data_IF_852480061399
#
_entry.id   IF_852480061399
#
_cell.length_a   1.000
_cell.length_b   1.000
_cell.length_c   1.000
_cell.angle_alpha   90.00
_cell.angle_beta   90.00
_cell.angle_gamma   90.00
#
_symmetry.space_group_name_H-M   'P 1'
#
loop_
_entity.id
_entity.type
_entity.pdbx_description
1 polymer ?
#
# COMPACT_ATOMS: atom_id res chain seq x y z
N UNK A 1 10.50 -4.88 -18.49
CA UNK A 1 12.02 -5.53 -18.94
C UNK A 1 12.72 -4.79 -17.74
N UNK A 2 12.85 -3.88 -17.53
CA UNK A 2 13.66 -2.91 -16.57
C UNK A 2 12.79 -3.06 -14.98
N UNK A 3 11.60 -3.40 -15.10
CA UNK A 3 11.04 -3.59 -13.83
C UNK A 3 11.74 -4.79 -13.32
N UNK A 4 11.48 -5.94 -13.94
CA UNK A 4 11.86 -7.56 -13.84
C UNK A 4 13.30 -7.27 -13.36
N UNK A 5 14.25 -6.79 -13.52
CA UNK A 5 15.71 -6.73 -13.67
C UNK A 5 15.72 -6.48 -12.17
N UNK A 6 15.22 -5.18 -11.76
CA UNK A 6 14.90 -4.30 -10.66
C UNK A 6 14.32 -5.00 -9.79
N UNK A 7 13.35 -5.96 -9.71
CA UNK A 7 12.58 -7.14 -8.47
C UNK A 7 13.22 -7.74 -8.15
N UNK A 8 14.59 -8.03 -9.37
CA UNK A 8 15.54 -9.34 -8.65
C UNK A 8 16.61 -8.85 -8.05
N UNK A 9 17.19 -7.83 -8.65
CA UNK A 9 18.83 -7.22 -8.36
C UNK A 9 18.91 -6.13 -7.60
N UNK A 10 17.53 -4.94 -7.57
CA UNK A 10 17.63 -3.86 -6.62
C UNK A 10 18.45 -3.10 -7.69
N UNK A 11 18.46 -2.92 -8.99
CA UNK A 11 19.36 -1.97 -9.42
C UNK A 11 18.89 -2.14 -10.96
N UNK A 12 19.39 -1.16 -11.40
CA UNK A 12 18.86 -1.11 -13.48
C UNK A 12 20.31 -1.62 -13.65
N UNK A 13 19.86 -2.31 -15.01
CA UNK A 13 20.64 -2.80 -16.04
C UNK A 13 21.77 -1.51 -16.49
N UNK A 14 23.50 -2.01 -16.47
CA UNK A 14 24.15 -1.07 -17.31
C UNK A 14 23.52 -0.70 -18.73
N UNK A 15 24.37 0.18 -19.20
CA UNK A 15 23.43 0.76 -20.50
C UNK A 15 23.67 -0.36 -22.00
N UNK A 16 24.61 -1.10 -21.54
CA UNK A 16 25.48 -1.69 -22.20
C UNK A 16 24.30 -3.35 -22.43
N UNK A 17 23.95 -3.76 -21.17
CA UNK A 17 22.78 -4.89 -20.99
C UNK A 17 21.39 -4.25 -21.43
N UNK A 18 21.22 -3.15 -21.32
CA UNK A 18 20.19 -2.63 -21.96
C UNK A 18 20.31 -2.74 -23.46
N UNK A 19 21.09 -2.42 -24.11
CA UNK A 19 21.23 -2.82 -25.62
C UNK A 19 20.90 -3.86 -25.85
N UNK A 20 21.82 -5.03 -25.51
CA UNK A 20 21.34 -6.68 -25.71
C UNK A 20 19.86 -6.84 -25.06
N UNK A 21 19.52 -6.99 -24.30
CA UNK A 21 17.78 -6.90 -23.73
C UNK A 21 17.11 -6.22 -24.98
N UNK A 22 17.28 -5.55 -25.36
CA UNK A 22 16.57 -4.60 -26.04
C UNK A 22 16.50 -4.60 -27.99
N UNK A 23 17.95 -5.44 -28.18
CA UNK A 23 17.74 -5.51 -29.75
C UNK A 23 18.65 -4.50 -30.28
N UNK A 24 19.15 -3.56 -29.25
CA UNK A 24 19.41 -1.88 -29.62
C UNK A 24 21.39 -2.18 -30.25
N UNK A 25 21.11 -1.84 -31.94
CA UNK A 25 22.35 -2.00 -32.24
C UNK A 25 23.52 -0.45 -31.94
N UNK A 26 23.20 0.35 -31.36
CA UNK A 26 23.80 1.71 -31.14
C UNK A 26 23.77 2.05 -30.21
N UNK A 27 24.79 2.42 -29.42
CA UNK A 27 25.06 3.17 -27.79
C UNK A 27 23.80 4.92 -28.18
N UNK A 28 23.93 5.08 -29.67
CA UNK A 28 22.72 6.95 -29.04
C UNK A 28 21.45 5.95 -29.15
N UNK A 29 21.27 4.96 -29.61
CA UNK A 29 19.93 4.46 -29.64
C UNK A 29 18.85 4.46 -28.12
N UNK A 30 20.08 3.58 -27.01
CA UNK A 30 19.63 3.20 -25.75
C UNK A 30 20.11 4.68 -24.98
N UNK A 31 20.97 5.67 -25.40
CA UNK A 31 20.93 7.06 -24.82
C UNK A 31 19.96 7.67 -25.02
N UNK A 32 19.32 7.80 -25.81
CA UNK A 32 18.12 8.27 -26.76
C UNK A 32 16.66 7.91 -25.43
N UNK A 33 16.64 6.23 -25.25
CA UNK A 33 15.55 5.52 -24.86
C UNK A 33 15.88 5.88 -23.38
N UNK A 34 17.18 5.99 -23.00
CA UNK A 34 17.41 6.04 -21.97
C UNK A 34 16.73 7.40 -21.17
N UNK A 35 17.07 8.49 -21.58
CA UNK A 35 16.41 10.26 -21.92
C UNK A 35 14.97 10.27 -21.75
N UNK A 36 14.24 9.57 -22.64
CA UNK A 36 12.74 9.50 -22.84
C UNK A 36 11.98 9.03 -21.68
N UNK A 37 12.80 7.55 -21.38
CA UNK A 37 12.10 7.36 -19.96
C UNK A 37 12.71 7.93 -18.90
N UNK A 38 13.69 9.30 -18.58
CA UNK A 38 13.73 9.99 -17.65
C UNK A 38 12.95 11.53 -17.79
N UNK A 39 12.88 11.72 -19.29
CA UNK A 39 11.66 12.82 -19.38
C UNK A 39 10.36 12.17 -18.69
N UNK A 40 9.97 11.04 -19.23
CA UNK A 40 8.59 10.73 -18.76
C UNK A 40 8.28 9.87 -17.47
N UNK A 41 9.21 10.18 -16.70
CA UNK A 41 9.47 10.01 -15.24
C UNK A 41 9.58 8.16 -14.76
N UNK A 42 9.57 7.71 -15.50
CA UNK A 42 9.83 6.57 -15.66
C UNK A 42 11.26 6.44 -14.73
N UNK A 43 12.22 7.05 -15.07
CA UNK A 43 13.54 7.08 -14.77
C UNK A 43 14.12 8.56 -13.76
N UNK A 44 14.81 8.49 -13.38
CA UNK A 44 15.62 9.41 -12.56
C UNK A 44 16.95 9.63 -12.14
N UNK A 45 18.01 10.68 -12.74
CA UNK A 45 19.41 10.71 -12.41
C UNK A 45 19.60 10.90 -10.61
N UNK A 46 20.22 10.00 -10.42
CA UNK A 46 20.75 10.53 -8.65
C UNK A 46 22.28 10.57 -8.74
N UNK A 47 22.77 11.67 -9.04
CA UNK A 47 24.62 11.81 -9.62
C UNK A 47 24.62 11.29 -11.29
N UNK A 48 25.32 10.54 -10.77
CA UNK A 48 25.87 9.18 -12.26
C UNK A 48 24.98 8.32 -12.57
N UNK A 49 23.97 7.83 -11.72
CA UNK A 49 23.45 6.65 -11.90
C UNK A 49 22.01 7.51 -11.76
N UNK A 50 21.01 5.86 -13.03
CA UNK A 50 19.97 6.19 -13.15
C UNK A 50 19.44 5.16 -12.40
N UNK A 51 18.43 5.79 -11.46
CA UNK A 51 17.90 5.39 -10.50
C UNK A 51 15.64 5.10 -11.11
N UNK A 52 15.35 4.44 -10.72
CA UNK A 52 13.69 4.23 -10.97
C UNK A 52 12.96 5.75 -10.56
N UNK A 53 12.42 6.25 -11.55
CA UNK A 53 11.43 7.41 -10.91
C UNK A 53 10.17 7.36 -10.62
N UNK A 54 9.15 8.13 -10.36
CA UNK A 54 7.97 7.38 -9.60
C UNK A 54 6.88 6.77 -10.50
N UNK A 55 7.30 7.02 -12.01
CA UNK A 55 6.26 6.19 -12.82
C UNK A 55 7.00 5.33 -12.93
N UNK A 56 7.89 4.45 -12.67
CA UNK A 56 8.67 2.87 -12.83
C UNK A 56 7.36 2.32 -12.09
N UNK A 57 7.00 2.35 -11.44
CA UNK A 57 6.05 1.01 -10.77
C UNK A 57 4.68 1.51 -11.21
N UNK A 58 4.42 2.38 -11.77
CA UNK A 58 2.94 2.77 -12.06
C UNK A 58 2.39 1.99 -13.10
N UNK A 59 0.82 0.94 -12.55
CA UNK A 59 0.29 0.81 -13.29
C UNK A 59 -1.22 1.15 -13.97
N UNK A 60 -1.72 0.94 -15.29
CA UNK A 60 -2.72 1.73 -16.00
C UNK A 60 -3.90 0.47 -14.80
N UNK A 61 -4.93 2.11 -14.62
CA UNK A 61 -5.94 2.00 -14.28
C UNK A 61 -7.00 1.72 -15.67
N UNK A 62 -7.65 0.63 -15.86
CA UNK A 62 -8.31 -0.07 -16.95
C UNK A 62 -9.90 0.42 -16.71
N UNK A 63 -10.35 1.33 -16.00
CA UNK A 63 -11.74 1.43 -15.73
C UNK A 63 -12.27 0.75 -14.31
N UNK A 64 -13.45 0.67 -14.55
CA UNK A 64 -14.53 -0.24 -13.19
C UNK A 64 -15.33 -1.77 -13.90
N UNK A 65 -14.74 -2.75 -13.00
CA UNK A 65 -15.40 -3.50 -12.98
C UNK A 65 -16.08 -4.11 -11.75
N UNK A 66 -17.72 -4.45 -12.67
CA UNK A 66 -19.06 -4.86 -11.67
C UNK A 66 -18.27 -6.63 -10.92
N UNK A 67 -18.80 -6.38 -9.88
CA UNK A 67 -18.55 -7.68 -8.74
C UNK A 67 -20.23 -8.43 -8.93
N UNK A 68 -20.37 -8.97 -10.49
CA UNK A 68 -21.97 -9.38 -10.99
C UNK A 68 -22.39 -9.59 -11.73
N UNK A 69 -23.14 -9.36 -12.57
CA UNK A 69 -23.41 -10.18 -13.68
C UNK A 69 -22.33 -8.94 -14.60
N UNK A 70 -22.40 -10.06 -15.98
CA UNK A 70 -20.88 -9.47 -16.85
C UNK A 70 -21.92 -8.32 -17.71
N UNK A 71 -20.93 -7.12 -17.80
CA UNK A 71 -21.43 -6.21 -18.88
C UNK A 71 -19.98 -5.61 -19.79
N UNK A 72 -20.50 -5.22 -20.70
CA UNK A 72 -19.63 -4.60 -21.87
C UNK A 72 -18.94 -4.14 -21.21
N UNK A 73 -17.66 -4.07 -21.04
CA UNK A 73 -16.24 -3.23 -20.74
C UNK A 73 -16.08 -1.80 -21.61
N UNK A 74 -16.18 -0.25 -20.69
CA UNK A 74 -16.31 0.68 -20.99
C UNK A 74 -15.11 1.00 -21.11
N UNK A 75 -14.87 1.59 -22.38
CA UNK A 75 -13.71 2.38 -23.06
C UNK A 75 -13.48 3.77 -22.01
N UNK A 76 -12.68 3.54 -21.11
CA UNK A 76 -12.09 4.88 -20.51
C UNK A 76 -11.14 5.07 -20.62
N UNK A 77 -10.22 6.05 -20.65
CA UNK A 77 -9.25 6.66 -20.87
C UNK A 77 -8.10 5.94 -19.43
N UNK A 78 -7.19 5.14 -19.81
CA UNK A 78 -6.43 4.56 -18.83
C UNK A 78 -5.67 5.59 -17.81
N UNK A 79 -5.90 5.55 -16.90
CA UNK A 79 -4.96 6.60 -15.66
C UNK A 79 -4.30 5.61 -15.19
N UNK A 80 -2.97 6.52 -14.49
CA UNK A 80 -1.44 5.49 -14.00
C UNK A 80 -1.78 5.85 -13.00
N UNK A 81 -1.69 4.86 -12.09
CA UNK A 81 -1.63 4.83 -10.78
C UNK A 81 -0.23 3.95 -9.98
N UNK A 82 0.49 3.87 -8.96
CA UNK A 82 1.40 3.46 -7.94
C UNK A 82 0.74 3.18 -6.98
N UNK A 83 0.52 1.86 -6.70
CA UNK A 83 0.28 1.06 -5.47
C UNK A 83 0.26 2.56 -4.18
N UNK A 84 1.64 2.39 -4.26
CA UNK A 84 2.25 3.43 -3.19
C UNK A 84 1.34 4.77 -3.28
N UNK A 85 1.34 5.60 -3.86
CA UNK A 85 0.49 6.51 -3.62
C UNK A 85 -0.63 6.95 -3.62
N UNK A 86 -1.36 5.08 -3.84
CA UNK A 86 -2.93 5.23 -3.49
C UNK A 86 -3.13 4.42 -2.22
N UNK A 87 -2.00 3.91 -1.58
CA UNK A 87 -2.10 3.42 -0.14
C UNK A 87 -1.52 4.29 1.18
N UNK A 88 -0.61 5.04 0.51
CA UNK A 88 -0.17 5.70 1.83
C UNK A 88 -0.20 7.09 1.00
N UNK A 89 -0.56 8.09 1.66
CA UNK A 89 -0.71 9.28 1.61
C UNK A 89 0.30 10.13 2.29
N UNK A 90 0.70 9.96 3.55
CA UNK A 90 2.06 10.25 4.22
C UNK A 90 2.69 8.85 4.78
N UNK A 91 4.17 8.96 3.83
CA UNK A 91 4.76 8.01 3.53
C UNK A 91 5.97 7.99 5.24
N UNK A 92 5.90 9.27 5.64
CA UNK A 92 6.78 9.75 7.08
C UNK A 92 6.19 9.08 8.12
N UNK A 93 4.87 9.02 8.06
CA UNK A 93 4.14 9.02 9.51
C UNK A 93 3.46 7.30 9.40
N UNK A 94 3.88 6.40 8.18
CA UNK A 94 2.96 5.48 8.04
C UNK A 94 3.76 3.99 8.37
N UNK A 95 3.09 3.11 9.06
CA UNK A 95 3.77 1.81 8.82
C UNK A 95 2.88 0.68 8.46
N UNK A 96 3.12 -0.46 8.20
CA UNK A 96 2.68 -1.58 7.72
C UNK A 96 2.90 -2.88 8.97
N UNK A 97 1.61 -3.06 9.11
CA UNK A 97 1.11 -4.09 10.74
C UNK A 97 0.84 -5.73 9.71
N UNK A 98 1.36 -6.73 9.88
CA UNK A 98 0.38 -8.45 9.81
C UNK A 98 -0.73 -8.36 10.76
N UNK A 99 -1.51 -8.62 10.55
CA UNK A 99 -2.45 -9.13 11.04
C UNK A 99 -2.49 -10.96 11.75
N UNK A 100 -2.39 -10.77 12.93
CA UNK A 100 -3.06 -12.46 13.45
C UNK A 100 -4.46 -12.47 14.02
N UNK A 101 -5.15 -13.62 13.89
CA UNK A 101 -6.29 -13.62 14.03
C UNK A 101 -7.53 -13.61 13.62
N UNK A 102 -8.78 -13.19 14.00
CA UNK A 102 -9.72 -13.06 13.35
C UNK A 102 -10.51 -12.06 14.09
N UNK A 103 -10.40 -11.48 14.94
CA UNK A 103 -11.57 -10.66 15.89
C UNK A 103 -12.03 -9.21 14.77
N UNK A 104 -11.69 -9.14 13.60
CA UNK A 104 -12.14 -8.25 12.95
C UNK A 104 -12.79 -8.93 11.40
N UNK A 105 -12.68 -9.57 11.59
CA UNK A 105 -13.48 -10.29 9.93
C UNK A 105 -14.54 -9.54 9.66
N UNK A 106 -15.25 -9.58 10.15
CA UNK A 106 -16.23 -8.45 10.08
C UNK A 106 -16.38 -7.31 9.38
N UNK A 107 -15.12 -6.70 9.60
CA UNK A 107 -14.48 -5.58 9.02
C UNK A 107 -13.51 -5.73 7.89
N UNK A 108 -13.75 -6.95 6.97
CA UNK A 108 -13.19 -7.56 6.44
C UNK A 108 -11.61 -7.54 6.18
N UNK A 109 -11.18 -7.50 7.83
CA UNK A 109 -9.92 -7.35 7.79
C UNK A 109 -9.37 -9.54 8.24
N UNK A 110 -8.43 -9.84 7.60
CA UNK A 110 -8.28 -11.45 7.95
C UNK A 110 -6.75 -11.61 8.48
N UNK A 111 -6.40 -12.74 8.81
CA UNK A 111 -5.42 -13.03 9.42
C UNK A 111 -4.06 -13.26 7.91
N UNK A 112 -3.27 -12.83 8.37
CA UNK A 112 -2.12 -12.27 6.93
C UNK A 112 -2.49 -11.35 6.24
N UNK A 113 -3.36 -10.68 6.47
CA UNK A 113 -3.24 -8.96 6.06
C UNK A 113 -2.36 -8.31 6.35
N UNK A 114 -2.15 -7.14 5.33
CA UNK A 114 -1.53 -6.50 5.87
C UNK A 114 -2.31 -5.04 5.97
N UNK A 115 -2.09 -4.27 7.26
CA UNK A 115 -2.79 -2.93 7.57
C UNK A 115 -1.88 -2.02 7.53
N UNK A 116 -1.88 -0.89 6.42
CA UNK A 116 -1.53 0.06 6.57
C UNK A 116 -1.73 1.74 7.70
N UNK A 117 -1.40 1.66 8.76
CA UNK A 117 -1.12 2.69 9.62
C UNK A 117 -0.57 3.81 9.30
N UNK A 118 -1.56 4.65 9.46
CA UNK A 118 -0.81 6.36 9.24
C UNK A 118 -0.91 7.22 11.50
N UNK A 119 0.31 7.09 11.35
CA UNK A 119 0.68 7.61 12.74
C UNK A 119 0.29 8.99 12.64
N UNK A 120 0.00 9.55 14.13
CA UNK A 120 -0.36 10.91 14.79
C UNK A 120 -1.23 11.57 13.77
N UNK A 121 -2.35 10.57 13.57
CA UNK A 121 -3.32 10.86 12.55
C UNK A 121 -4.79 11.42 13.62
N UNK A 122 -5.36 12.45 13.42
CA UNK A 122 -6.90 12.32 14.57
C UNK A 122 -7.31 11.24 14.19
N UNK A 123 -7.91 10.75 15.59
CA UNK A 123 -8.94 9.15 15.79
C UNK A 123 -10.19 10.19 16.18
N UNK A 124 -11.51 8.97 15.61
CA UNK A 124 -12.60 9.11 15.65
C UNK A 124 -12.98 7.74 16.15
N UNK A 125 -14.47 8.00 17.19
CA UNK A 125 -15.53 6.87 17.10
C UNK A 125 -15.81 6.11 15.65
N UNK A 126 -15.56 5.11 15.38
CA UNK A 126 -15.93 4.44 14.10
C UNK A 126 -14.04 4.11 13.07
N UNK A 127 -13.12 5.00 13.75
CA UNK A 127 -12.00 4.47 13.15
C UNK A 127 -11.26 2.92 13.03
N UNK A 128 -10.72 2.42 12.78
CA UNK A 128 -10.25 1.11 13.01
C UNK A 128 -8.79 1.91 13.33
N UNK A 129 -8.37 1.23 14.63
CA UNK A 129 -7.40 1.32 15.05
C UNK A 129 -5.86 0.35 15.26
N UNK A 130 -4.96 0.68 15.25
CA UNK A 130 -3.95 0.05 15.73
C UNK A 130 -3.52 1.01 17.49
N UNK A 131 -3.40 0.17 18.57
CA UNK A 131 -3.60 0.42 19.65
C UNK A 131 -2.79 -0.19 20.83
N UNK A 132 -2.30 -0.04 21.62
CA UNK A 132 -1.99 -0.37 22.85
C UNK A 132 -2.52 -0.63 23.82
N UNK A 133 -3.26 -1.56 24.84
CA UNK A 133 -3.85 -1.73 25.78
C UNK A 133 -3.57 -2.47 26.91
N UNK A 134 -3.42 -2.38 27.69
CA UNK A 134 -3.19 -2.81 29.38
C UNK A 134 -1.38 -3.29 28.29
N UNK A 135 -0.86 -2.35 27.61
CA UNK A 135 0.36 -2.97 27.41
C UNK A 135 0.92 -4.38 26.16
N UNK A 136 -0.39 -4.40 25.65
CA UNK A 136 -0.89 -5.58 24.23
C UNK A 136 -0.69 -4.60 22.92
N UNK A 137 -0.26 -5.06 21.77
CA UNK A 137 -0.79 -4.81 20.64
C UNK A 137 -1.78 -4.99 19.77
N UNK A 138 -2.87 -4.51 19.51
CA UNK A 138 -3.77 -4.76 18.83
C UNK A 138 -4.64 -3.63 17.70
N UNK A 139 -5.21 -4.37 16.91
CA UNK A 139 -6.29 -3.69 15.51
C UNK A 139 -7.63 -3.84 16.20
N UNK A 140 -8.20 -2.77 16.43
CA UNK A 140 -9.88 -2.79 16.76
C UNK A 140 -10.39 -1.40 15.88
N UNK A 141 -11.66 -1.34 16.46
CA UNK A 141 -12.69 -0.18 16.09
C UNK A 141 -12.77 0.64 17.33
N UNK A 142 -12.12 1.53 17.02
CA UNK A 142 -12.29 2.86 18.37
C UNK A 142 -13.77 2.90 18.52
N UNK A 143 -14.27 2.84 19.83
CA UNK A 143 -15.48 3.65 20.31
C UNK A 143 -15.53 3.71 21.85
N UNK A 144 -16.74 5.03 21.48
CA UNK A 144 -16.47 5.15 23.46
C UNK A 144 -18.17 4.25 24.02
N UNK A 145 -17.71 4.17 25.25
CA UNK A 145 -18.86 3.71 26.01
C UNK A 145 -20.19 4.99 26.31
N UNK A 146 -20.88 4.51 27.07
CA UNK A 146 -22.15 5.11 27.65
C UNK A 146 -21.76 6.42 28.40
N UNK A 147 -20.17 6.34 28.91
CA UNK A 147 -19.76 7.48 29.90
C UNK A 147 -18.87 8.05 29.10
N UNK A 148 -18.84 8.11 27.43
CA UNK A 148 -17.80 8.65 26.92
C UNK A 148 -16.09 8.39 26.77
N UNK A 149 -15.69 7.00 27.42
CA UNK A 149 -14.44 6.62 27.73
C UNK A 149 -14.44 5.48 26.23
N UNK A 150 -13.26 6.01 26.24
CA UNK A 150 -12.52 4.99 25.04
C UNK A 150 -12.69 3.23 25.28
N UNK A 151 -13.27 2.73 24.42
CA UNK A 151 -13.46 1.46 24.31
C UNK A 151 -13.09 0.39 22.68
N UNK A 152 -12.17 -0.71 22.84
CA UNK A 152 -11.61 -1.08 21.47
C UNK A 152 -12.87 -1.97 21.46
N UNK A 153 -13.45 -1.91 20.45
CA UNK A 153 -14.79 -3.27 19.42
C UNK A 153 -14.26 -4.10 18.66
N UNK A 154 -14.01 -4.79 18.72
CA UNK A 154 -13.98 -5.94 17.90
C UNK A 154 -15.13 -5.81 16.60
N UNK A 155 -14.58 -6.74 15.32
CA UNK A 155 -15.48 -6.75 14.48
C UNK A 155 -15.82 -8.45 14.12
N UNK A 156 -16.22 -8.73 14.86
CA UNK A 156 -16.57 -10.48 15.36
C UNK A 156 -17.12 -11.07 15.96
N UNK A 157 -18.55 -11.04 16.29
CA UNK A 157 -19.50 -11.24 17.05
C UNK A 157 -18.96 -12.33 18.61
N UNK A 158 -17.81 -12.79 18.12
CA UNK A 158 -17.04 -14.14 18.95
C UNK A 158 -16.15 -13.45 19.98
N UNK A 159 -16.00 -12.09 20.22
CA UNK A 159 -15.15 -11.57 20.64
C UNK A 159 -16.00 -10.48 21.37
N UNK A 160 -15.46 -10.17 22.69
CA UNK A 160 -16.14 -9.17 24.08
C UNK A 160 -15.40 -8.41 23.39
N UNK A 161 -16.29 -6.58 23.32
CA UNK A 161 -15.34 -5.33 23.65
C UNK A 161 -14.26 -5.26 24.84
N UNK A 162 -12.87 -4.76 24.16
CA UNK A 162 -11.84 -4.91 25.26
C UNK A 162 -11.82 -3.43 26.30
N UNK A 163 -12.78 -3.11 27.55
CA UNK A 163 -12.34 -2.25 28.25
C UNK A 163 -10.82 -1.80 28.76
N UNK A 164 -10.52 -1.10 28.96
CA UNK A 164 -9.31 -0.41 29.27
C UNK A 164 -8.80 -0.76 30.64
N UNK A 165 -8.38 -1.02 31.12
CA UNK A 165 -8.25 -1.35 32.53
C UNK A 165 -7.23 -0.29 33.24
N UNK A 166 -5.64 -0.84 32.65
CA UNK A 166 -4.69 0.07 32.92
C UNK A 166 -4.62 1.48 32.33
N UNK A 167 -4.21 1.17 30.55
CA UNK A 167 -3.51 2.42 29.71
C UNK A 167 -4.07 1.92 28.55
N UNK A 168 -4.93 2.58 27.78
CA UNK A 168 -5.00 2.87 26.13
C UNK A 168 -4.05 4.00 25.59
N UNK A 169 -3.45 3.33 24.44
CA UNK A 169 -2.72 4.19 23.68
C UNK A 169 -3.00 4.07 22.54
N UNK A 170 -3.39 4.77 21.40
CA UNK A 170 -4.21 4.64 20.07
C UNK A 170 -2.85 5.43 19.30
N UNK A 171 -1.87 4.46 18.33
CA UNK A 171 -0.69 5.14 17.81
C UNK A 171 -1.19 5.22 16.40
N UNK A 172 -2.41 4.92 15.64
CA UNK A 172 -2.64 5.15 14.38
C UNK A 172 -3.73 4.88 13.82
N UNK A 173 -3.98 5.32 13.00
CA UNK A 173 -5.80 4.91 12.15
C UNK A 173 -5.19 4.09 10.74
N UNK A 174 -5.66 2.76 10.96
CA UNK A 174 -5.61 1.96 10.01
C UNK A 174 -6.45 2.59 8.26
N UNK A 175 -5.57 2.85 7.62
CA UNK A 175 -6.15 3.49 6.40
C UNK A 175 -6.41 3.03 4.99
N UNK A 176 -5.72 1.61 5.53
CA UNK A 176 -5.82 0.77 4.18
C UNK A 176 -5.56 -0.81 4.30
N UNK A 177 -5.86 -2.04 4.04
CA UNK A 177 -5.70 -3.15 3.97
C UNK A 177 -5.20 -3.78 2.84
N UNK A 178 -4.61 -4.31 3.17
CA UNK A 178 -3.92 -5.16 1.81
C UNK A 178 -3.91 -6.86 1.61
N UNK A 179 -4.51 -7.52 1.07
CA UNK A 179 -4.13 -8.75 0.59
C UNK A 179 -3.89 -9.34 -0.46
N UNK A 180 -2.84 -10.28 -0.44
CA UNK A 180 -2.80 -11.08 -1.67
C UNK A 180 -3.65 -12.65 -1.54
N UNK A 181 -4.40 -12.60 -2.60
CA UNK A 181 -5.17 -13.51 -2.93
C UNK A 181 -4.71 -15.07 -3.45
N UNK A 182 -3.11 -14.60 -4.23
CA UNK A 182 -2.32 -16.08 -4.77
C UNK A 182 -1.08 -15.69 -4.07
N UNK A 183 -0.76 -16.75 -3.57
CA UNK A 183 0.46 -16.95 -2.84
C UNK A 183 1.69 -17.55 -4.10
#
# INVERSE_FOLDING_TARGET
>A
MLQRHWKQLRSLPPAAKVSDLLGLSSSEGVCGLLSRLTEAGFLQRAGARLEPGRQFFARPLLGTVRAGLPQQASQEQPETLTLDDYLIDRPDRTSLHRVRGDSMIEAGIFEGDLVVVEHESPTNAGDIVLAVVDGELTVKTLALDERGSAVLQPANAAYAPIVPTTSLEVLGVVVSVVRRLRR
#
